data_IF_269470240875
#
_entry.id   IF_269470240875
#
_cell.length_a   1.000
_cell.length_b   1.000
_cell.length_c   1.000
_cell.angle_alpha   90.00
_cell.angle_beta   90.00
_cell.angle_gamma   90.00
#
_symmetry.space_group_name_H-M   'P 1'
#
loop_
_entity.id
_entity.type
_entity.pdbx_description
1 polymer ?
#
# COMPACT_ATOMS: atom_id res chain seq x y z
N UNK A 1 -4.28 15.61 -4.98
CA UNK A 1 -4.51 15.83 -3.76
C UNK A 1 -3.71 16.05 -2.60
N UNK A 2 -3.55 17.17 -1.93
CA UNK A 2 -2.55 17.58 -1.03
C UNK A 2 -2.72 17.01 0.44
N UNK A 3 -1.96 16.25 1.29
CA UNK A 3 -2.38 15.76 2.99
C UNK A 3 -3.70 16.64 3.70
N UNK A 4 -3.60 18.08 3.73
CA UNK A 4 -4.55 18.75 4.55
C UNK A 4 -5.91 18.01 4.09
N UNK A 5 -6.15 18.11 3.00
CA UNK A 5 -7.36 17.77 1.60
C UNK A 5 -7.81 16.35 1.94
N UNK A 6 -6.64 15.76 1.95
CA UNK A 6 -7.19 13.99 1.99
C UNK A 6 -7.42 14.29 3.71
N UNK A 7 -6.52 14.70 4.83
CA UNK A 7 -6.69 14.86 6.34
C UNK A 7 -8.10 14.80 6.51
N UNK A 8 -8.86 16.23 5.93
CA UNK A 8 -10.40 16.36 6.15
C UNK A 8 -11.28 15.64 5.64
N UNK A 9 -11.40 15.39 4.37
CA UNK A 9 -12.28 13.67 3.78
C UNK A 9 -12.04 12.68 4.49
N UNK A 10 -11.18 12.27 5.23
CA UNK A 10 -11.19 11.15 6.19
C UNK A 10 -11.78 11.49 7.80
N UNK A 11 -11.41 12.56 8.17
CA UNK A 11 -12.09 13.22 9.07
C UNK A 11 -13.59 13.37 8.95
N UNK A 12 -14.42 13.56 7.94
CA UNK A 12 -15.59 13.69 7.57
C UNK A 12 -16.40 12.31 7.03
N UNK A 13 -15.90 12.02 6.29
CA UNK A 13 -16.38 11.01 5.73
C UNK A 13 -15.79 9.48 6.04
N UNK A 14 -15.36 9.58 6.98
CA UNK A 14 -14.75 8.43 7.66
C UNK A 14 -14.66 7.97 8.96
N UNK A 15 -14.90 8.94 9.88
CA UNK A 15 -14.69 9.34 11.40
C UNK A 15 -15.16 8.40 12.10
N UNK A 16 -15.63 7.17 11.71
CA UNK A 16 -16.12 5.26 11.98
C UNK A 16 -14.90 4.83 12.37
N UNK A 17 -13.89 5.31 11.19
CA UNK A 17 -12.99 4.04 11.10
C UNK A 17 -12.01 4.90 11.11
N UNK A 18 -11.16 6.45 10.97
CA UNK A 18 -10.33 7.08 10.80
C UNK A 18 -9.57 7.26 12.09
N UNK A 19 -8.41 7.04 12.75
CA UNK A 19 -7.92 7.68 13.72
C UNK A 19 -7.31 9.06 13.33
N UNK A 20 -7.60 9.85 13.94
CA UNK A 20 -7.13 11.43 13.62
C UNK A 20 -5.56 11.28 14.56
N UNK A 21 -4.84 10.70 14.07
CA UNK A 21 -3.38 10.97 14.54
C UNK A 21 -2.36 10.66 13.47
N UNK A 22 -1.35 11.84 13.62
CA UNK A 22 -0.52 12.32 12.04
C UNK A 22 1.11 11.14 12.48
N UNK A 23 0.90 10.64 13.13
CA UNK A 23 1.79 9.62 13.88
C UNK A 23 1.65 8.18 13.51
N UNK A 24 1.77 8.37 11.75
CA UNK A 24 2.14 7.10 11.06
C UNK A 24 3.46 6.48 10.81
N UNK A 25 3.98 5.54 10.38
CA UNK A 25 4.70 4.69 10.27
C UNK A 25 5.96 5.24 8.85
N UNK A 26 6.78 6.17 8.88
CA UNK A 26 7.88 6.22 7.84
C UNK A 26 8.06 5.43 6.50
N UNK A 27 7.89 5.66 5.46
CA UNK A 27 9.05 4.64 4.47
C UNK A 27 10.01 3.88 4.41
N UNK A 28 10.18 2.69 4.52
CA UNK A 28 11.26 2.10 4.48
C UNK A 28 12.13 2.26 3.41
N UNK A 29 13.23 2.56 2.97
CA UNK A 29 13.89 2.54 1.84
C UNK A 29 15.43 2.70 1.86
N UNK A 30 16.34 1.80 2.14
CA UNK A 30 17.69 1.85 2.61
C UNK A 30 18.56 1.87 0.84
N UNK A 31 18.17 1.66 0.08
CA UNK A 31 18.55 1.60 -1.81
C UNK A 31 18.78 3.09 -1.66
N UNK A 32 20.60 2.45 -2.70
CA UNK A 32 20.82 3.83 -3.41
C UNK A 32 19.97 3.41 -5.07
N UNK A 33 19.42 2.33 -4.91
CA UNK A 33 18.88 1.75 -6.52
C UNK A 33 17.43 0.81 -6.68
N UNK A 34 16.55 1.70 -6.03
CA UNK A 34 14.83 0.63 -5.62
C UNK A 34 14.66 0.41 -7.09
N UNK A 35 14.77 -0.96 -7.05
CA UNK A 35 14.06 -2.13 -8.43
C UNK A 35 12.45 -2.33 -7.97
N UNK A 36 11.70 -2.34 -6.53
CA UNK A 36 10.08 -2.21 -6.99
C UNK A 36 10.13 -1.64 -5.68
N UNK A 37 8.63 -1.00 -5.59
CA UNK A 37 7.75 -0.87 -4.71
C UNK A 37 7.16 -2.02 -3.96
N UNK A 38 7.12 -2.33 -2.86
CA UNK A 38 6.29 -2.99 -2.00
C UNK A 38 5.05 -1.98 -1.60
N UNK A 39 3.80 -2.49 -1.81
CA UNK A 39 2.51 -1.67 -0.90
C UNK A 39 1.72 -2.47 -0.06
N UNK A 40 1.58 -2.03 0.94
CA UNK A 40 1.20 -2.70 2.09
C UNK A 40 -0.56 -1.68 2.29
N UNK A 41 -1.06 -2.70 2.98
CA UNK A 41 -2.85 -2.47 3.18
C UNK A 41 -2.58 -0.64 4.09
N UNK A 42 -2.49 -1.08 5.19
CA UNK A 42 -2.19 0.47 6.56
C UNK A 42 -1.64 -0.32 7.72
N UNK A 43 -1.14 0.56 8.32
CA UNK A 43 -0.33 -0.04 9.67
C UNK A 43 -1.06 -0.86 10.47
N UNK A 44 -2.43 -0.71 10.46
CA UNK A 44 -2.98 -1.22 11.72
C UNK A 44 -2.75 -2.46 12.06
N UNK A 45 -2.82 -2.85 13.01
CA UNK A 45 -2.56 -4.04 13.52
C UNK A 45 -3.08 -4.46 15.06
N UNK A 46 -2.96 -6.03 15.16
CA UNK A 46 -4.24 -6.53 16.61
C UNK A 46 -3.53 -6.37 17.53
N UNK A 47 -2.24 -5.90 17.75
CA UNK A 47 -2.03 -5.78 18.75
C UNK A 47 -1.56 -4.02 19.17
N UNK A 48 -1.99 -3.55 18.06
CA UNK A 48 -2.25 -1.70 18.27
C UNK A 48 -0.77 -0.88 18.90
N UNK A 49 0.09 -1.78 18.09
CA UNK A 49 1.90 -1.22 17.84
C UNK A 49 1.24 0.29 17.04
N UNK A 50 2.60 0.71 17.17
CA UNK A 50 2.88 1.78 16.26
C UNK A 50 4.36 1.62 16.22
N UNK A 51 4.78 1.60 14.81
CA UNK A 51 5.74 1.85 14.35
C UNK A 51 6.37 2.84 13.90
N UNK A 52 7.79 2.35 13.55
CA UNK A 52 8.61 3.55 13.09
C UNK A 52 8.33 3.58 10.87
N UNK A 53 9.00 2.25 10.80
CA UNK A 53 8.79 2.35 9.41
C UNK A 53 7.82 1.18 8.85
N UNK A 54 6.93 1.43 7.83
CA UNK A 54 6.09 0.79 7.18
C UNK A 54 6.18 -1.32 7.67
N UNK A 55 5.57 -1.89 7.90
CA UNK A 55 6.00 -2.99 8.21
C UNK A 55 6.28 -3.45 9.13
N UNK A 56 6.90 -2.81 10.05
CA UNK A 56 7.35 -2.91 11.01
C UNK A 56 9.28 -3.12 10.80
N UNK A 57 9.64 -2.61 9.87
CA UNK A 57 11.17 -3.04 9.29
C UNK A 57 11.90 -2.15 9.75
N UNK A 58 11.18 -1.52 11.08
CA UNK A 58 12.98 -1.27 12.51
C UNK A 58 13.36 -2.43 13.22
N UNK A 59 12.80 -3.43 12.50
CA UNK A 59 12.88 -5.02 12.80
C UNK A 59 13.12 -6.02 11.54
N UNK A 60 14.38 -6.32 11.07
CA UNK A 60 14.00 -6.54 10.04
C UNK A 60 13.52 -8.23 10.29
N UNK A 61 12.90 -8.83 11.43
CA UNK A 61 12.63 -10.06 11.73
C UNK A 61 11.37 -9.36 12.16
N UNK A 62 10.62 -8.58 11.39
CA UNK A 62 8.82 -8.27 12.12
C UNK A 62 7.93 -9.12 11.58
N UNK A 63 7.18 -9.91 12.70
CA UNK A 63 6.07 -10.69 12.01
C UNK A 63 5.24 -10.30 10.54
N UNK A 64 5.10 -8.98 10.85
CA UNK A 64 4.27 -8.19 9.43
C UNK A 64 4.96 -8.12 8.28
N UNK A 65 6.40 -8.18 8.22
CA UNK A 65 7.02 -8.24 6.41
C UNK A 65 7.40 -9.69 6.55
N UNK A 66 8.18 -10.61 7.38
CA UNK A 66 7.89 -12.18 7.05
C UNK A 66 7.51 -12.74 6.44
N UNK A 67 5.53 -12.98 6.16
CA UNK A 67 5.64 -13.24 5.15
C UNK A 67 5.88 -12.63 3.61
N UNK A 68 5.99 -11.52 3.89
CA UNK A 68 6.32 -10.96 2.21
C UNK A 68 7.60 -11.25 1.75
N UNK A 69 8.52 -11.39 2.66
CA UNK A 69 10.19 -11.99 2.54
C UNK A 69 10.42 -12.83 1.38
N UNK A 70 9.18 -14.05 1.69
CA UNK A 70 9.55 -15.30 0.92
C UNK A 70 9.47 -15.42 -0.77
N UNK A 71 8.31 -14.15 0.00
CA UNK A 71 7.76 -14.28 -1.48
C UNK A 71 8.75 -13.42 -2.61
N UNK A 72 9.41 -12.44 -1.87
CA UNK A 72 10.50 -11.29 -2.89
C UNK A 72 11.76 -12.19 -2.96
N UNK A 73 12.05 -13.09 -2.06
CA UNK A 73 13.29 -13.91 -2.27
C UNK A 73 13.38 -14.91 -3.27
N UNK A 74 12.11 -14.87 -3.77
CA UNK A 74 11.78 -15.91 -4.83
C UNK A 74 12.22 -15.49 -6.01
N UNK A 75 11.80 -13.72 -6.33
CA UNK A 75 12.05 -13.03 -7.03
C UNK A 75 13.29 -12.39 -7.10
N UNK A 76 14.17 -12.83 -6.11
CA UNK A 76 15.53 -12.40 -5.65
C UNK A 76 16.04 -10.92 -5.69
N UNK A 77 14.77 -10.48 -5.40
CA UNK A 77 14.87 -9.17 -4.72
C UNK A 77 15.36 -9.26 -3.11
N UNK A 78 15.90 -8.14 -2.63
CA UNK A 78 16.87 -8.29 -1.21
C UNK A 78 16.00 -7.03 -0.91
N UNK A 79 15.69 -6.69 0.84
CA UNK A 79 15.57 -5.74 1.29
C UNK A 79 16.13 -4.67 0.71
N UNK A 80 17.31 -4.41 0.89
CA UNK A 80 17.85 -3.36 -0.51
C UNK A 80 17.71 -2.73 -1.18
N UNK A 81 16.70 -3.58 -1.99
CA UNK A 81 16.38 -3.29 -3.54
C UNK A 81 15.17 -2.83 -3.24
N UNK A 82 14.39 -2.30 -2.28
CA UNK A 82 12.92 -2.40 -2.38
C UNK A 82 12.64 -0.73 -1.32
N UNK A 83 11.82 -0.18 -1.78
CA UNK A 83 10.88 0.89 -1.18
C UNK A 83 9.41 0.51 -0.50
N UNK A 84 9.31 0.30 0.63
CA UNK A 84 8.33 -0.30 1.33
C UNK A 84 7.26 0.49 1.93
N UNK A 85 5.84 0.97 1.47
CA UNK A 85 4.73 2.12 1.79
C UNK A 85 3.89 0.97 2.19
N UNK A 86 2.80 1.73 3.02
CA UNK A 86 1.17 1.24 3.00
C UNK A 86 0.71 2.23 2.13
N UNK A 87 -0.59 1.64 1.79
CA UNK A 87 -1.28 2.90 0.78
C UNK A 87 -2.18 3.61 1.51
N UNK A 88 -2.75 3.61 2.76
CA UNK A 88 -2.94 4.04 3.64
C UNK A 88 -2.18 4.23 4.60
N UNK A 89 -1.38 5.18 4.62
CA UNK A 89 -0.53 5.92 5.68
C UNK A 89 -0.95 5.75 7.35
N UNK A 90 -2.76 6.13 7.32
CA UNK A 90 -2.76 6.05 8.52
C UNK A 90 -3.18 4.94 9.18
N UNK A 91 -3.10 5.04 10.40
CA UNK A 91 -3.80 3.89 11.53
C UNK A 91 -5.36 4.25 11.45
N UNK A 92 -6.20 2.85 11.05
CA UNK A 92 -7.65 3.03 11.27
C UNK A 92 -8.24 2.36 12.56
N UNK A 93 -9.35 2.27 13.27
CA UNK A 93 -10.17 2.11 14.28
C UNK A 93 -9.63 -0.05 14.41
N UNK A 94 -9.69 -0.64 13.71
CA UNK A 94 -8.89 -1.65 13.08
C UNK A 94 -8.61 -2.10 12.07
N UNK A 95 -7.97 -3.42 11.95
CA UNK A 95 -7.07 -4.03 10.72
C UNK A 95 -7.78 -3.99 9.90
N UNK A 96 -7.32 -3.78 8.85
CA UNK A 96 -8.36 -3.76 7.31
C UNK A 96 -9.20 -5.20 7.36
N UNK A 97 -8.84 -6.11 7.66
CA UNK A 97 -9.31 -7.63 7.56
C UNK A 97 -10.95 -7.49 8.68
N UNK A 98 -10.46 -6.66 9.43
CA UNK A 98 -12.10 -6.40 10.53
C UNK A 98 -12.67 -5.44 10.07
N UNK A 99 -12.55 -4.06 9.22
CA UNK A 99 -13.40 -3.59 8.62
C UNK A 99 -14.43 -4.09 7.78
N UNK A 100 -15.36 -3.06 7.17
CA UNK A 100 -16.11 -3.75 6.22
C UNK A 100 -15.55 -3.35 4.67
N UNK A 101 -15.52 -4.30 3.95
CA UNK A 101 -14.51 -4.06 3.02
C UNK A 101 -14.27 -2.23 1.94
N UNK A 102 -15.86 -2.74 2.05
CA UNK A 102 -16.30 -1.46 1.15
C UNK A 102 -15.91 -0.44 1.79
N UNK A 103 -16.52 -0.10 2.85
CA UNK A 103 -15.74 1.03 3.76
C UNK A 103 -14.42 1.35 3.71
N UNK A 104 -13.82 0.12 3.67
CA UNK A 104 -12.08 0.42 4.14
C UNK A 104 -11.18 0.89 2.36
N UNK A 105 -12.42 0.46 1.52
CA UNK A 105 -12.10 0.34 -0.03
C UNK A 105 -11.84 1.95 -0.64
N UNK A 106 -13.20 2.59 0.19
CA UNK A 106 -13.49 3.59 -0.03
C UNK A 106 -12.35 5.15 0.78
N UNK A 107 -12.36 4.57 1.61
CA UNK A 107 -11.24 5.38 2.52
C UNK A 107 -9.70 5.33 1.72
N UNK A 108 -9.52 4.16 1.30
CA UNK A 108 -8.38 3.64 0.68
C UNK A 108 -7.91 4.38 -0.61
N UNK A 109 -9.61 4.51 -1.54
CA UNK A 109 -9.17 5.05 -2.79
C UNK A 109 -8.88 6.16 -2.91
N UNK A 110 -8.86 7.33 -1.74
CA UNK A 110 -8.67 8.54 -1.36
C UNK A 110 -7.24 8.91 -1.39
N UNK A 111 -6.42 8.23 -1.10
CA UNK A 111 -4.45 7.76 -1.11
C UNK A 111 -4.07 7.80 -1.92
N UNK A 112 -4.63 7.34 -3.44
CA UNK A 112 -3.51 7.38 -4.48
C UNK A 112 -3.08 8.35 -5.14
N UNK A 113 -3.76 9.87 -5.17
CA UNK A 113 -3.36 10.90 -5.54
C UNK A 113 -2.05 11.58 -4.99
N UNK A 114 -2.17 10.90 -3.45
CA UNK A 114 -1.29 11.51 -2.49
C UNK A 114 0.46 10.85 -2.38
N UNK A 115 -0.35 9.15 -2.54
CA UNK A 115 1.37 8.65 -2.73
C UNK A 115 2.02 8.82 -3.66
N UNK A 116 1.12 9.06 -5.16
CA UNK A 116 1.72 9.40 -6.30
C UNK A 116 2.36 10.77 -6.13
N UNK A 117 2.35 11.59 -5.58
CA UNK A 117 3.05 12.78 -5.26
C UNK A 117 4.31 12.33 -4.54
N UNK A 118 3.91 11.58 -3.63
CA UNK A 118 5.22 11.06 -2.54
C UNK A 118 6.52 10.55 -3.17
N UNK A 119 5.53 9.15 -4.42
CA UNK A 119 5.91 8.57 -5.02
C UNK A 119 7.44 9.24 -6.15
N UNK A 120 6.32 10.11 -6.60
CA UNK A 120 7.02 11.07 -8.13
C UNK A 120 8.27 11.95 -7.46
N UNK A 121 8.05 12.46 -6.29
CA UNK A 121 8.97 13.28 -5.75
C UNK A 121 10.61 12.47 -4.96
N UNK A 122 10.56 11.30 -5.13
CA UNK A 122 11.44 10.31 -4.57
C UNK A 122 12.78 10.57 -5.48
N UNK A 123 13.58 11.07 -5.24
CA UNK A 123 14.54 11.42 -6.06
C UNK A 123 15.03 9.88 -6.91
N UNK A 124 14.80 8.41 -5.97
CA UNK A 124 15.50 7.14 -6.67
C UNK A 124 14.42 6.48 -6.89
N UNK A 125 13.18 7.18 -7.20
CA UNK A 125 12.29 6.52 -8.06
C UNK A 125 11.43 6.96 -9.29
N UNK A 126 11.59 6.06 -10.12
CA UNK A 126 10.47 6.13 -11.68
C UNK A 126 9.95 5.81 -12.05
N UNK A 127 8.72 5.94 -12.60
CA UNK A 127 7.77 5.41 -12.85
C UNK A 127 7.49 3.85 -13.47
N UNK A 128 8.58 3.52 -13.75
CA UNK A 128 9.48 2.24 -14.79
C UNK A 128 9.43 1.41 -13.91
N UNK A 129 9.12 1.75 -12.31
CA UNK A 129 9.65 0.50 -11.13
C UNK A 129 8.21 0.11 -10.68
N UNK A 130 8.60 -1.56 -10.96
CA UNK A 130 6.95 -1.88 -10.59
C UNK A 130 6.41 -1.84 -8.90
N UNK A 131 5.50 -2.23 -9.10
CA UNK A 131 4.58 -2.02 -7.69
C UNK A 131 4.15 -3.02 -7.50
N UNK A 132 4.84 -3.90 -6.44
CA UNK A 132 4.14 -4.94 -5.81
C UNK A 132 3.08 -4.85 -4.50
N UNK A 133 1.82 -4.93 -4.85
CA UNK A 133 0.88 -4.91 -4.05
C UNK A 133 0.53 -6.20 -3.09
N UNK A 134 0.75 -5.88 -1.75
CA UNK A 134 0.90 -7.77 -0.81
C UNK A 134 -0.49 -7.91 -0.52
N UNK A 135 -1.60 -7.52 -1.49
CA UNK A 135 -3.12 -8.20 -0.99
C UNK A 135 -4.20 -7.43 -2.26
N UNK A 136 -5.43 -8.36 -2.53
CA UNK A 136 -6.00 -8.03 -3.89
C UNK A 136 -6.50 -6.59 -3.22
N UNK A 137 -7.40 -6.38 -2.26
CA UNK A 137 -7.77 -5.27 -1.46
C UNK A 137 -7.11 -3.84 -2.32
N UNK A 138 -5.90 -4.38 -2.16
CA UNK A 138 -4.95 -2.47 -2.24
C UNK A 138 -5.46 -2.52 -4.29
N UNK A 139 -5.03 -3.57 -4.79
CA UNK A 139 -5.49 -3.31 -6.20
C UNK A 139 -6.81 -2.72 -6.52
N UNK A 140 -7.65 -3.10 -5.83
CA UNK A 140 -9.25 -2.45 -5.63
C UNK A 140 -9.04 -1.15 -5.51
N UNK A 141 -8.38 -0.80 -4.87
CA UNK A 141 -8.89 0.76 -4.82
C UNK A 141 -7.27 1.64 -5.64
N UNK A 142 -6.34 1.22 -5.90
CA UNK A 142 -5.75 1.81 -7.19
C UNK A 142 -6.49 1.56 -8.12
N UNK A 143 -6.49 0.64 -8.42
CA UNK A 143 -7.06 0.72 -9.84
C UNK A 143 -8.43 -0.12 -10.00
N UNK A 144 -9.57 0.78 -9.32
CA UNK A 144 -10.97 0.38 -9.37
C UNK A 144 -11.55 -0.20 -10.44
N UNK A 145 -11.17 0.24 -11.79
CA UNK A 145 -11.43 0.18 -13.27
C UNK A 145 -11.23 -1.25 -13.79
N UNK A 146 -9.74 -1.85 -13.42
CA UNK A 146 -9.33 -3.45 -13.64
C UNK A 146 -9.88 -4.11 -12.67
N UNK A 147 -10.82 -4.01 -11.67
CA UNK A 147 -11.84 -4.84 -10.55
C UNK A 147 -13.01 -4.75 -11.42
N UNK A 148 -13.53 -3.62 -11.83
CA UNK A 148 -14.78 -3.97 -11.93
C UNK A 148 -15.07 -4.30 -13.44
N UNK A 149 -14.09 -4.89 -14.13
CA UNK A 149 -13.86 -5.75 -15.48
C UNK A 149 -14.02 -7.02 -14.51
N UNK A 150 -14.93 -8.27 -15.16
CA UNK A 150 -15.14 -9.25 -14.74
C UNK A 150 -14.28 -10.03 -15.16
N UNK A 151 -12.94 -9.70 -15.01
CA UNK A 151 -11.59 -10.96 -15.98
C UNK A 151 -11.83 -11.92 -14.26
N UNK A 152 -12.37 -12.91 -14.68
CA UNK A 152 -12.41 -13.94 -13.64
C UNK A 152 -11.01 -14.32 -12.95
N UNK A 153 -10.33 -14.40 -11.82
CA UNK A 153 -9.04 -14.80 -11.56
C UNK A 153 -8.27 -16.05 -12.15
N UNK A 154 -8.97 -16.60 -12.62
CA UNK A 154 -8.42 -17.95 -13.17
C UNK A 154 -7.66 -17.24 -14.61
N UNK A 155 -8.09 -16.36 -14.91
CA UNK A 155 -7.56 -15.74 -16.38
C UNK A 155 -6.35 -14.89 -16.60
N UNK A 156 -6.31 -14.34 -15.27
CA UNK A 156 -4.90 -13.47 -14.75
C UNK A 156 -3.72 -14.44 -14.53
N UNK A 157 -4.15 -15.71 -13.47
CA UNK A 157 -3.16 -16.87 -13.67
C UNK A 157 -2.87 -17.74 -14.86
N UNK A 158 -3.81 -18.16 -15.27
CA UNK A 158 -3.67 -19.16 -16.88
C UNK A 158 -3.49 -18.70 -17.85
N UNK A 159 -4.33 -17.64 -18.03
CA UNK A 159 -3.64 -16.76 -19.29
C UNK A 159 -2.65 -15.74 -19.45
N UNK A 160 -2.29 -15.14 -18.22
CA UNK A 160 -0.99 -13.64 -17.79
C UNK A 160 -1.95 -12.59 -18.55
N UNK A 161 -2.95 -12.46 -18.31
CA UNK A 161 -3.88 -11.14 -19.09
C UNK A 161 -3.22 -9.93 -18.38
N UNK A 162 -2.13 -9.26 -18.97
CA UNK A 162 -1.18 -8.60 -18.34
C UNK A 162 -2.45 -6.81 -18.75
N UNK A 163 -2.48 -6.72 -17.65
CA UNK A 163 -3.63 -5.20 -17.75
C UNK A 163 -2.17 -4.16 -17.87
N UNK A 164 -2.54 -3.22 -19.29
CA UNK A 164 -1.61 -1.85 -19.66
C UNK A 164 -2.20 -1.13 -18.55
N UNK A 165 -1.53 -0.09 -18.06
CA UNK A 165 -1.80 0.79 -17.49
C UNK A 165 -2.76 1.80 -18.20
N UNK A 166 -3.78 2.03 -18.15
CA UNK A 166 -4.70 3.12 -18.75
C UNK A 166 -3.69 4.13 -18.86
N UNK A 167 -2.62 4.48 -19.48
CA UNK A 167 -2.36 5.93 -18.97
C UNK A 167 -3.40 7.13 -19.42
N UNK A 168 -3.84 7.73 -18.11
CA UNK A 168 -4.50 8.87 -18.23
C UNK A 168 -3.81 10.22 -17.74
#
# INVERSE_FOLDING_TARGET
MGYQELKEVLRTEFADIYVDDDRWPEAYCDSRNVKAIVLGADPSNPSGKRFQYAFGLEDQKSRYFSPIKSNLDVLGLKLDDLYFQDICRNYFTRVTYELPRRRWISAATKWPPYLKEELDSHRRISSDIPVLVTTEIILEALAPEVHSRSTPNKDYYRNCIFIEPKQT
#
